data_IF_027372849087
#
_entry.id   IF_027372849087
#
_cell.length_a   1.000
_cell.length_b   1.000
_cell.length_c   1.000
_cell.angle_alpha   90.00
_cell.angle_beta   90.00
_cell.angle_gamma   90.00
#
_symmetry.space_group_name_H-M   'P 1'
#
loop_
_entity.id
_entity.type
_entity.pdbx_description
1 polymer ?
#
# COMPACT_ATOMS: atom_id res chain seq x y z
N UNK A 1 -29.24 1.97 -15.13
CA UNK A 1 -27.93 2.23 -14.64
C UNK A 1 -27.58 1.83 -13.40
N UNK A 2 -26.86 0.37 -13.77
CA UNK A 2 -26.76 0.08 -12.25
C UNK A 2 -25.63 0.63 -11.33
N UNK A 3 -26.24 1.42 -10.27
CA UNK A 3 -25.40 2.42 -9.22
C UNK A 3 -23.93 1.34 -9.07
N UNK A 4 -22.97 1.37 -9.04
CA UNK A 4 -21.57 0.86 -8.94
C UNK A 4 -21.34 1.00 -7.42
N UNK A 5 -21.72 0.05 -6.73
CA UNK A 5 -21.78 0.27 -4.99
C UNK A 5 -20.09 0.15 -4.94
N UNK A 6 -19.62 0.99 -5.02
CA UNK A 6 -17.72 1.19 -4.50
C UNK A 6 -17.83 1.01 -3.30
N UNK A 7 -17.68 -0.53 -2.71
CA UNK A 7 -17.02 -0.60 -0.92
C UNK A 7 -15.91 -0.55 -1.04
N UNK A 8 -15.45 0.71 -0.62
CA UNK A 8 -14.16 0.70 -0.38
C UNK A 8 -13.27 0.05 1.02
N UNK A 9 -12.46 -1.00 0.59
CA UNK A 9 -12.20 -1.19 2.44
C UNK A 9 -10.55 -1.17 1.74
N UNK A 10 -10.03 -1.28 3.42
CA UNK A 10 -8.27 -1.15 3.28
C UNK A 10 -7.92 -2.32 4.12
N UNK A 11 -6.69 -2.97 3.70
CA UNK A 11 -5.74 -4.28 4.39
C UNK A 11 -4.38 -3.52 4.78
N UNK A 12 -4.29 -3.53 5.90
CA UNK A 12 -2.37 -2.71 5.79
C UNK A 12 -1.29 -4.23 6.17
N UNK A 13 -0.71 -4.76 5.61
CA UNK A 13 0.10 -5.90 6.30
C UNK A 13 1.57 -5.28 6.46
N UNK A 14 1.75 -5.91 7.79
CA UNK A 14 2.78 -5.48 8.26
C UNK A 14 4.29 -6.54 7.40
N UNK A 15 4.96 -6.11 7.25
CA UNK A 15 6.38 -6.53 6.40
C UNK A 15 7.44 -6.29 6.93
N UNK A 16 8.43 -6.73 6.46
CA UNK A 16 10.08 -6.60 7.25
C UNK A 16 10.75 -5.48 6.29
N UNK A 17 10.21 -5.31 5.39
CA UNK A 17 10.84 -4.63 4.45
C UNK A 17 10.36 -3.55 3.12
N UNK A 18 9.81 -2.65 3.97
CA UNK A 18 8.79 -1.73 2.70
C UNK A 18 9.43 -1.76 1.49
N UNK A 19 10.67 -0.93 1.21
CA UNK A 19 11.40 -0.50 0.38
C UNK A 19 11.69 -2.35 -0.85
N UNK A 20 11.89 -3.08 -0.40
CA UNK A 20 12.25 -4.74 -0.92
C UNK A 20 10.45 -4.77 -1.43
N UNK A 21 9.35 -4.65 -1.08
CA UNK A 21 8.30 -5.18 -1.64
C UNK A 21 7.68 -4.00 -2.52
N UNK A 22 8.21 -2.53 -2.13
CA UNK A 22 7.68 -1.52 -3.49
C UNK A 22 8.51 -1.68 -4.72
N UNK A 23 9.92 -1.94 -4.37
CA UNK A 23 10.77 -2.29 -5.81
C UNK A 23 10.28 -3.78 -6.50
N UNK A 24 9.61 -4.53 -5.93
CA UNK A 24 9.12 -6.12 -6.19
C UNK A 24 7.85 -5.87 -6.97
N UNK A 25 7.27 -4.91 -6.82
CA UNK A 25 6.04 -4.67 -7.03
C UNK A 25 6.12 -3.86 -8.32
N UNK A 26 6.77 -2.62 -7.81
CA UNK A 26 6.89 -1.64 -9.44
C UNK A 26 8.14 -2.69 -10.50
N UNK A 27 8.81 -3.38 -9.80
CA UNK A 27 9.15 -4.26 -10.66
C UNK A 27 8.23 -5.28 -11.77
N UNK A 28 7.49 -5.72 -10.80
CA UNK A 28 6.55 -6.06 -11.56
C UNK A 28 5.03 -5.53 -12.53
N UNK A 29 5.47 -4.13 -12.59
CA UNK A 29 4.55 -2.87 -13.39
C UNK A 29 3.70 -3.02 -12.49
N UNK A 30 3.36 -3.18 -11.45
CA UNK A 30 2.24 -2.07 -10.62
C UNK A 30 2.57 -0.82 -10.45
N UNK A 31 1.47 -0.50 -9.87
CA UNK A 31 1.66 0.88 -9.65
C UNK A 31 1.39 1.48 -8.24
N UNK A 32 2.29 1.78 -7.54
CA UNK A 32 1.95 2.66 -6.15
C UNK A 32 1.15 4.23 -6.22
N UNK A 33 0.45 4.51 -5.50
CA UNK A 33 -0.32 5.55 -5.58
C UNK A 33 1.31 6.40 -4.73
N UNK A 34 2.47 6.58 -4.48
CA UNK A 34 3.24 7.29 -3.71
C UNK A 34 4.53 5.74 -3.60
N UNK A 35 5.92 6.70 -3.73
CA UNK A 35 6.53 6.06 -2.98
C UNK A 35 6.87 5.84 -1.62
N UNK A 36 6.90 4.83 -1.04
CA UNK A 36 7.94 4.66 0.34
C UNK A 36 7.96 5.97 1.22
N UNK A 37 7.27 6.24 2.50
CA UNK A 37 7.40 7.57 3.18
C UNK A 37 7.71 6.76 4.70
N UNK A 38 7.86 7.93 5.51
CA UNK A 38 8.01 7.68 7.13
C UNK A 38 6.95 8.59 7.28
N UNK A 39 6.34 8.00 7.99
CA UNK A 39 4.93 9.08 8.63
C UNK A 39 5.20 9.40 9.53
N UNK A 40 4.39 10.22 10.34
CA UNK A 40 4.64 10.87 11.67
C UNK A 40 3.51 10.33 13.02
N UNK A 41 3.07 9.47 12.18
CA UNK A 41 3.00 7.71 13.47
C UNK A 41 4.14 7.04 13.69
N UNK A 42 4.53 6.81 13.00
CA UNK A 42 6.05 5.94 13.43
C UNK A 42 5.86 4.48 12.64
N UNK A 43 5.52 4.55 11.39
CA UNK A 43 5.84 3.25 10.63
C UNK A 43 6.66 4.17 8.96
N UNK A 44 7.17 3.68 8.25
CA UNK A 44 7.31 3.28 6.76
C UNK A 44 6.36 2.85 6.24
N UNK A 45 6.33 3.24 5.15
CA UNK A 45 4.69 2.41 4.37
C UNK A 45 4.70 3.42 3.20
N UNK A 46 3.85 2.78 2.06
CA UNK A 46 3.10 2.68 1.25
C UNK A 46 1.96 1.90 1.06
N UNK A 47 1.05 2.65 -0.44
CA UNK A 47 0.22 1.64 -0.91
C UNK A 47 -0.61 1.46 -2.14
N UNK A 48 -1.17 0.44 -2.76
CA UNK A 48 -1.14 0.47 -4.14
C UNK A 48 -3.02 0.19 -4.08
N UNK A 49 -3.56 0.63 -4.75
CA UNK A 49 -5.20 0.63 -5.25
C UNK A 49 -5.61 -0.87 -6.51
N UNK A 50 -6.44 -1.77 -5.69
CA UNK A 50 -6.58 -2.76 -6.49
C UNK A 50 -7.91 -2.71 -7.51
N UNK A 51 -7.52 -3.01 -8.28
CA UNK A 51 -8.82 -2.77 -9.78
C UNK A 51 -9.86 -2.81 -9.69
N UNK A 52 -10.54 -3.30 -7.94
CA UNK A 52 -12.06 -3.14 -7.22
C UNK A 52 -12.36 -2.03 -6.62
N UNK A 53 -10.83 -0.79 -6.07
CA UNK A 53 -10.73 0.48 -5.40
C UNK A 53 -10.64 0.33 -4.05
N UNK A 54 -10.30 -1.25 -3.77
CA UNK A 54 -9.25 -1.45 -2.14
C UNK A 54 -7.92 -0.99 -2.36
N UNK A 55 -7.22 -0.72 -1.01
CA UNK A 55 -6.61 0.19 -0.91
C UNK A 55 -5.15 -1.12 -0.17
N UNK A 56 -4.22 -1.85 -0.62
CA UNK A 56 -3.35 -2.38 0.15
C UNK A 56 -2.30 -1.65 0.77
N UNK A 57 -1.90 -1.22 2.03
CA UNK A 57 -0.80 -0.89 2.52
C UNK A 57 0.15 -1.74 3.03
N UNK A 58 1.47 -1.15 2.78
CA UNK A 58 2.32 -2.34 3.21
C UNK A 58 3.00 -0.93 4.54
N UNK A 59 3.54 -1.88 5.46
CA UNK A 59 4.09 -0.82 6.19
C UNK A 59 5.06 -1.82 7.42
N UNK A 60 5.89 -0.68 8.19
CA UNK A 60 7.22 -1.32 9.25
C UNK A 60 6.84 -0.13 10.43
N UNK A 61 6.60 -0.58 11.21
CA UNK A 61 7.27 0.32 12.44
C UNK A 61 8.31 0.52 12.12
N UNK A 62 9.09 1.96 12.59
CA UNK A 62 10.11 2.50 12.71
C UNK A 62 10.53 2.34 14.44
N UNK A 63 11.82 1.90 14.25
CA UNK A 63 12.30 1.38 15.20
C UNK A 63 11.85 0.08 16.22
N UNK A 64 11.29 -0.48 15.23
CA UNK A 64 11.37 -2.11 15.45
C UNK A 64 12.98 -2.95 14.95
#
# INVERSE_FOLDING_TARGET
TEGGWSWWGRLILHVDDVDAIYNRLTSAGLSPDAPPEDASWGERYFHISDPDGHELSFAKRLGD
#
